data_IF_301422161975
#
_entry.id   IF_301422161975
#
_cell.length_a   1.000
_cell.length_b   1.000
_cell.length_c   1.000
_cell.angle_alpha   90.00
_cell.angle_beta   90.00
_cell.angle_gamma   90.00
#
_symmetry.space_group_name_H-M   'P 1'
#
loop_
_entity.id
_entity.type
_entity.pdbx_description
1 polymer ?
#
# COMPACT_ATOMS: atom_id res chain seq x y z
N UNK A 1 -6.70 -12.42 -27.41
CA UNK A 1 -6.63 -11.31 -27.98
C UNK A 1 -5.60 -10.47 -28.81
N UNK A 2 -5.83 -9.99 -30.12
CA UNK A 2 -4.82 -9.26 -30.43
C UNK A 2 -3.80 -8.05 -29.45
N UNK A 3 -2.58 -8.68 -29.53
CA UNK A 3 -1.99 -7.79 -28.80
C UNK A 3 -1.88 -6.61 -29.10
N UNK A 4 -1.77 -5.53 -29.37
CA UNK A 4 -1.25 -4.19 -30.28
C UNK A 4 -0.05 -3.89 -29.37
N UNK A 5 0.74 -3.97 -30.65
CA UNK A 5 2.20 -3.56 -30.09
C UNK A 5 2.53 -2.54 -29.61
N UNK A 6 3.50 -1.92 -28.74
CA UNK A 6 4.17 -1.08 -28.15
C UNK A 6 4.13 0.10 -29.07
N UNK A 7 3.64 1.66 -28.96
CA UNK A 7 4.19 2.35 -29.80
C UNK A 7 5.20 3.43 -29.26
N UNK A 8 6.04 3.45 -30.22
CA UNK A 8 7.51 3.87 -29.45
C UNK A 8 7.48 5.24 -30.13
N UNK A 9 7.27 6.45 -29.71
CA UNK A 9 7.96 8.04 -30.37
C UNK A 9 9.54 7.93 -30.85
N UNK A 10 10.18 8.38 -31.48
CA UNK A 10 11.46 8.20 -32.20
C UNK A 10 12.00 9.09 -31.61
N UNK A 11 11.98 10.11 -30.90
CA UNK A 11 12.37 11.17 -29.73
C UNK A 11 12.87 9.73 -28.30
N UNK A 12 11.94 8.95 -28.00
CA UNK A 12 11.96 8.32 -27.19
C UNK A 12 12.85 7.45 -27.01
N UNK A 13 12.95 6.91 -28.70
CA UNK A 13 14.03 6.01 -28.60
C UNK A 13 15.11 6.39 -29.11
N UNK A 14 15.49 7.57 -28.93
CA UNK A 14 16.56 8.29 -29.23
C UNK A 14 17.34 8.32 -27.57
N UNK A 15 16.22 9.23 -27.21
CA UNK A 15 16.89 9.26 -25.70
C UNK A 15 17.18 8.12 -25.12
N UNK A 16 16.23 6.63 -25.12
CA UNK A 16 16.79 5.36 -24.13
C UNK A 16 18.36 4.94 -25.40
N UNK A 17 18.10 5.34 -26.19
CA UNK A 17 19.75 4.27 -26.66
C UNK A 17 20.94 5.65 -25.99
N UNK A 18 20.68 6.94 -25.71
CA UNK A 18 21.84 7.71 -24.94
C UNK A 18 21.58 7.33 -23.72
N UNK A 19 20.37 7.13 -22.74
CA UNK A 19 19.92 6.71 -21.39
C UNK A 19 20.74 5.34 -21.42
N UNK A 20 20.41 4.73 -21.72
CA UNK A 20 20.76 3.17 -21.39
C UNK A 20 22.62 3.25 -21.19
N UNK A 21 23.02 2.14 -20.60
CA UNK A 21 24.34 1.36 -20.29
C UNK A 21 25.00 0.62 -21.09
N UNK A 22 25.70 1.08 -22.00
CA UNK A 22 26.32 0.18 -23.19
C UNK A 22 26.67 -1.63 -22.41
N UNK A 23 26.02 -1.59 -21.39
CA UNK A 23 26.36 -3.08 -20.97
C UNK A 23 25.12 -3.75 -21.36
N UNK A 24 24.06 -2.91 -22.08
CA UNK A 24 22.60 -3.45 -22.25
C UNK A 24 21.96 -3.41 -24.08
N UNK A 25 21.53 -4.46 -24.07
CA UNK A 25 21.33 -4.74 -25.33
C UNK A 25 19.66 -3.53 -25.70
N UNK A 26 20.13 -2.51 -26.32
CA UNK A 26 18.94 -2.27 -26.93
C UNK A 26 17.50 -3.18 -27.86
N UNK A 27 18.28 -3.72 -28.46
CA UNK A 27 17.39 -5.13 -29.19
C UNK A 27 16.37 -5.70 -28.09
N UNK A 28 17.22 -6.10 -27.17
CA UNK A 28 16.62 -6.84 -26.07
C UNK A 28 15.65 -5.95 -24.72
N UNK A 29 16.15 -4.84 -24.93
CA UNK A 29 14.96 -3.53 -24.32
C UNK A 29 13.46 -3.64 -24.85
N UNK A 30 13.80 -3.00 -26.73
CA UNK A 30 12.51 -3.56 -27.11
C UNK A 30 12.00 -4.68 -27.21
N UNK A 31 12.37 -5.62 -27.60
CA UNK A 31 11.58 -6.99 -27.49
C UNK A 31 11.17 -6.94 -25.81
N UNK A 32 11.74 -6.79 -24.81
CA UNK A 32 11.50 -6.78 -23.68
C UNK A 32 9.94 -6.08 -23.56
N UNK A 33 9.63 -4.66 -24.27
CA UNK A 33 8.59 -4.10 -24.05
C UNK A 33 7.48 -4.22 -24.95
N UNK A 34 8.08 -5.04 -25.61
CA UNK A 34 6.94 -5.87 -26.79
C UNK A 34 5.85 -6.99 -25.81
N UNK A 35 7.40 -7.51 -25.08
CA UNK A 35 5.96 -9.20 -24.20
C UNK A 35 5.18 -8.56 -23.31
N UNK A 36 3.94 -9.25 -23.08
CA UNK A 36 3.54 -8.95 -22.01
C UNK A 36 4.17 -8.82 -20.28
N UNK A 37 3.88 -7.96 -19.70
CA UNK A 37 4.35 -7.78 -18.65
C UNK A 37 3.26 -9.68 -17.67
N UNK A 38 4.37 -10.01 -16.60
CA UNK A 38 4.29 -11.39 -15.65
C UNK A 38 3.34 -10.83 -15.06
N UNK A 39 2.78 -11.38 -14.63
CA UNK A 39 1.60 -10.94 -13.14
C UNK A 39 2.45 -11.28 -12.24
N UNK A 40 1.96 -10.53 -10.92
CA UNK A 40 2.97 -10.15 -9.51
C UNK A 40 1.64 -10.25 -8.57
N UNK A 41 2.15 -11.09 -7.04
CA UNK A 41 1.63 -10.74 -6.20
C UNK A 41 1.73 -10.90 -4.87
N UNK A 42 1.54 -9.90 -4.26
CA UNK A 42 2.87 -9.74 -2.92
C UNK A 42 1.77 -9.99 -1.66
N UNK A 43 1.91 -11.34 -0.89
CA UNK A 43 1.49 -11.80 0.47
C UNK A 43 1.28 -11.02 1.63
N UNK A 44 0.45 -10.45 2.30
CA UNK A 44 -0.03 -9.93 3.20
C UNK A 44 0.11 -10.33 4.46
N UNK A 45 1.63 -10.24 4.98
CA UNK A 45 2.24 -10.80 6.27
C UNK A 45 1.59 -10.59 7.68
N UNK A 46 0.79 -9.52 7.51
CA UNK A 46 -0.26 -9.22 8.53
C UNK A 46 -1.69 -10.40 8.96
N UNK A 47 -1.91 -10.98 7.84
CA UNK A 47 -2.70 -12.17 8.14
C UNK A 47 -2.36 -13.33 7.67
N UNK A 48 -1.30 -13.85 7.25
CA UNK A 48 -0.81 -15.09 7.06
C UNK A 48 0.53 -15.07 6.49
N UNK A 49 1.28 -15.97 6.68
CA UNK A 49 3.01 -16.20 6.93
C UNK A 49 2.97 -17.17 4.96
N UNK A 50 4.39 -16.34 4.66
CA UNK A 50 4.41 -16.84 3.48
C UNK A 50 4.18 -18.51 3.22
N UNK A 51 4.56 -19.31 4.15
CA UNK A 51 4.77 -20.37 4.07
C UNK A 51 3.27 -21.24 4.40
N UNK A 52 2.51 -20.85 5.31
CA UNK A 52 1.10 -20.83 5.31
C UNK A 52 0.35 -20.77 3.98
N UNK A 53 0.30 -19.54 3.23
CA UNK A 53 -0.22 -19.11 1.99
C UNK A 53 -0.10 -19.86 0.96
N UNK A 54 1.20 -20.21 1.05
CA UNK A 54 1.83 -21.44 -0.09
C UNK A 54 1.34 -22.63 0.36
N UNK A 55 1.13 -22.81 1.41
CA UNK A 55 0.45 -24.37 2.05
C UNK A 55 -1.26 -24.11 1.55
N UNK A 56 -1.70 -23.27 1.80
CA UNK A 56 -2.82 -22.85 1.23
C UNK A 56 -3.60 -22.69 0.03
N UNK A 57 -2.92 -22.19 -0.97
CA UNK A 57 -3.22 -22.61 -2.14
C UNK A 57 -2.39 -23.47 -3.39
N UNK A 58 -1.93 -24.42 -2.72
CA UNK A 58 -1.17 -25.43 -3.62
C UNK A 58 -2.52 -26.47 -3.87
N UNK A 59 -3.54 -26.44 -3.50
CA UNK A 59 -4.48 -27.19 -4.37
C UNK A 59 -5.05 -26.66 -5.79
N UNK A 60 -4.57 -25.05 -5.96
CA UNK A 60 -5.13 -24.54 -7.01
C UNK A 60 -4.08 -25.23 -7.89
N UNK A 61 -3.27 -25.11 -8.15
CA UNK A 61 -2.08 -25.39 -8.96
C UNK A 61 -1.17 -24.53 -9.34
N UNK A 62 -1.72 -23.47 -8.37
CA UNK A 62 -0.69 -22.26 -9.23
C UNK A 62 1.22 -22.02 -9.22
N UNK A 63 1.72 -21.88 -10.23
CA UNK A 63 3.23 -21.76 -10.09
C UNK A 63 3.18 -20.35 -9.36
N UNK A 64 4.28 -20.07 -8.52
CA UNK A 64 4.65 -18.73 -7.81
C UNK A 64 6.39 -19.10 -8.12
N UNK A 65 6.29 -18.28 -8.68
CA UNK A 65 8.29 -17.86 -8.64
C UNK A 65 8.55 -16.59 -7.82
N UNK A 66 9.64 -16.55 -6.90
CA UNK A 66 9.96 -15.58 -5.65
C UNK A 66 9.96 -14.48 -6.69
N UNK A 67 10.19 -13.01 -6.13
CA UNK A 67 10.63 -12.29 -6.56
C UNK A 67 12.03 -12.30 -5.78
N UNK A 68 13.43 -11.28 -6.30
CA UNK A 68 14.27 -11.60 -5.73
C UNK A 68 14.47 -10.43 -4.45
N UNK A 69 13.79 -9.10 -4.41
CA UNK A 69 13.98 -8.05 -4.12
C UNK A 69 12.41 -8.11 -2.91
N UNK A 70 12.11 -8.83 -3.31
CA UNK A 70 10.85 -9.09 -1.93
C UNK A 70 10.35 -10.86 -1.43
N UNK A 71 10.81 -10.82 -0.49
CA UNK A 71 10.18 -12.43 -0.03
C UNK A 71 8.98 -12.43 0.44
N UNK A 72 8.01 -11.56 -0.10
CA UNK A 72 6.38 -12.00 0.39
C UNK A 72 6.12 -11.46 -1.45
N UNK A 73 6.50 -11.48 -1.87
CA UNK A 73 6.87 -11.33 -3.73
C UNK A 73 6.48 -12.31 -4.21
N UNK A 74 5.68 -12.76 -5.57
CA UNK A 74 5.58 -13.54 -6.18
C UNK A 74 5.04 -13.29 -7.59
N UNK A 75 5.86 -13.40 -8.86
CA UNK A 75 5.37 -13.81 -9.91
C UNK A 75 4.55 -14.62 -9.97
N UNK A 76 3.04 -14.82 -10.96
CA UNK A 76 2.22 -16.09 -10.22
C UNK A 76 1.50 -16.15 -12.22
N UNK A 77 1.55 -17.57 -12.01
CA UNK A 77 1.65 -18.65 -13.61
C UNK A 77 0.33 -19.17 -13.50
N UNK A 78 -0.66 -19.13 -13.92
CA UNK A 78 -2.06 -20.23 -13.85
C UNK A 78 -2.74 -20.75 -14.75
N UNK A 79 -3.47 -21.43 -14.85
CA UNK A 79 -4.11 -21.93 -16.12
C UNK A 79 -6.18 -21.68 -16.14
N UNK A 80 -6.20 -21.81 -14.59
CA UNK A 80 -7.36 -21.10 -14.82
C UNK A 80 -7.67 -19.03 -14.71
N UNK A 81 -6.70 -18.71 -15.62
CA UNK A 81 -6.60 -17.08 -15.54
C UNK A 81 -7.64 -16.17 -16.67
N UNK A 82 -8.37 -17.29 -17.42
CA UNK A 82 -9.19 -16.92 -18.22
C UNK A 82 -11.49 -17.08 -17.23
N UNK A 83 -11.01 -18.15 -16.77
CA UNK A 83 -12.23 -18.10 -16.06
C UNK A 83 -12.62 -18.04 -14.52
N UNK A 84 -11.55 -17.50 -13.88
CA UNK A 84 -12.33 -16.46 -12.02
C UNK A 84 -10.45 -15.50 -12.00
N UNK A 85 -10.98 -14.23 -12.24
CA UNK A 85 -9.71 -13.08 -12.06
C UNK A 85 -9.40 -13.12 -10.41
N UNK A 86 -8.05 -12.96 -10.66
CA UNK A 86 -7.36 -12.98 -9.61
C UNK A 86 -8.04 -12.07 -8.32
N UNK A 87 -8.42 -10.78 -8.16
CA UNK A 87 -9.57 -10.19 -7.73
C UNK A 87 -10.92 -10.33 -7.22
N UNK A 88 -11.22 -11.96 -7.64
CA UNK A 88 -12.61 -12.20 -7.59
C UNK A 88 -11.97 -13.45 -6.36
N UNK A 89 -10.46 -13.92 -6.28
CA UNK A 89 -10.28 -15.12 -5.08
C UNK A 89 -11.04 -14.78 -4.31
N UNK A 90 -10.84 -15.64 -2.97
CA UNK A 90 -11.28 -15.72 -2.01
C UNK A 90 -10.15 -15.22 -0.69
N UNK A 91 -8.61 -15.37 -1.32
CA UNK A 91 -7.57 -14.79 -0.55
C UNK A 91 -7.50 -13.13 -0.76
N UNK A 92 -7.82 -13.05 -1.87
CA UNK A 92 -7.67 -11.32 -2.42
C UNK A 92 -9.05 -10.93 -1.33
N UNK A 93 -9.97 -11.44 -1.71
CA UNK A 93 -11.32 -10.88 -0.79
C UNK A 93 -11.03 -10.57 0.56
N UNK A 94 -10.90 -11.61 1.31
CA UNK A 94 -10.06 -11.30 2.27
C UNK A 94 -8.51 -10.72 2.83
N UNK A 95 -7.63 -10.33 2.13
CA UNK A 95 -6.73 -9.73 1.61
C UNK A 95 -5.61 -9.85 2.34
N UNK A 96 -5.45 -11.13 1.61
CA UNK A 96 -4.28 -12.37 1.86
C UNK A 96 -3.19 -11.89 0.99
N UNK A 97 -3.38 -11.44 0.41
CA UNK A 97 -2.41 -10.68 -0.72
C UNK A 97 -2.79 -9.55 -1.56
N UNK A 98 -2.08 -8.51 -2.67
CA UNK A 98 -2.21 -7.46 -2.90
C UNK A 98 -1.34 -8.20 -4.27
N UNK A 99 -2.02 -7.48 -5.77
CA UNK A 99 -1.98 -7.61 -7.14
C UNK A 99 -1.09 -6.35 -6.90
N UNK A 100 0.31 -6.76 -7.11
CA UNK A 100 1.13 -5.21 -7.34
C UNK A 100 1.83 -5.89 -8.10
N UNK A 101 2.79 -5.23 -9.06
CA UNK A 101 3.86 -5.22 -10.05
C UNK A 101 4.89 -5.92 -8.87
N UNK A 102 5.77 -6.54 -9.72
CA UNK A 102 7.28 -6.90 -8.96
C UNK A 102 8.31 -5.80 -8.54
N UNK A 103 8.17 -4.78 -9.73
CA UNK A 103 9.09 -3.49 -9.91
C UNK A 103 8.27 -2.33 -9.05
N UNK A 104 6.87 -2.14 -8.51
CA UNK A 104 6.60 -1.84 -7.57
C UNK A 104 6.93 -1.99 -6.15
N UNK A 105 7.05 -3.06 -6.31
CA UNK A 105 7.69 -4.10 -4.69
C UNK A 105 9.21 -3.34 -4.10
N UNK A 106 9.86 -2.96 -5.14
CA UNK A 106 11.30 -2.47 -5.12
C UNK A 106 11.47 -0.77 -4.01
N UNK A 107 10.89 -0.19 -4.31
CA UNK A 107 11.16 1.26 -3.44
C UNK A 107 10.93 0.93 -1.82
N UNK A 108 9.61 -0.04 -1.20
CA UNK A 108 9.51 -0.31 -0.36
C UNK A 108 10.46 -1.59 0.41
N UNK A 109 11.15 -2.44 -0.38
CA UNK A 109 12.17 -3.01 0.09
C UNK A 109 13.65 -2.37 0.00
N UNK A 110 13.89 -1.11 -0.49
CA UNK A 110 14.68 -0.10 -0.54
C UNK A 110 14.41 0.84 1.04
N UNK A 111 13.72 1.13 1.05
CA UNK A 111 12.86 1.79 2.97
C UNK A 111 13.44 0.87 4.07
N UNK A 112 13.30 -0.24 3.84
CA UNK A 112 13.33 -0.95 4.85
C UNK A 112 14.78 -2.07 4.79
N UNK A 113 15.42 -1.92 3.97
CA UNK A 113 17.04 -2.00 3.78
C UNK A 113 17.92 -1.94 5.16
N UNK A 114 18.96 -2.60 5.24
CA UNK A 114 19.69 -2.84 6.40
C UNK A 114 19.32 -2.70 7.49
N UNK A 115 18.15 -3.09 8.06
CA UNK A 115 17.30 -3.21 9.33
C UNK A 115 16.87 -1.73 9.61
N UNK A 116 16.42 -1.03 8.33
CA UNK A 116 15.77 0.44 9.06
C UNK A 116 14.12 0.08 9.43
N UNK A 117 14.29 0.47 10.45
CA UNK A 117 12.67 0.34 11.20
C UNK A 117 12.26 1.84 11.52
N UNK A 118 11.62 2.71 10.47
CA UNK A 118 10.93 3.75 10.96
C UNK A 118 9.67 3.73 11.72
N UNK A 119 9.52 4.77 12.98
CA UNK A 119 8.25 4.38 13.55
C UNK A 119 7.38 5.38 12.56
N UNK A 120 7.83 6.32 12.06
CA UNK A 120 6.38 7.57 11.62
C UNK A 120 6.86 7.62 9.99
N UNK A 121 6.24 7.01 9.39
CA UNK A 121 6.79 6.76 7.73
C UNK A 121 5.62 7.65 7.25
N UNK A 122 6.09 8.61 5.96
CA UNK A 122 5.08 9.37 5.14
C UNK A 122 5.30 7.88 3.84
N UNK A 123 4.25 8.02 2.90
CA UNK A 123 3.89 7.66 1.49
C UNK A 123 3.07 8.66 1.00
N UNK A 124 4.05 9.79 0.29
CA UNK A 124 3.16 10.77 -0.45
C UNK A 124 2.87 10.66 -1.63
N UNK A 125 2.69 9.72 -2.15
CA UNK A 125 1.52 9.73 -3.53
C UNK A 125 1.34 8.15 -3.41
N UNK A 126 -0.04 8.00 -2.39
CA UNK A 126 -0.23 6.82 -1.95
C UNK A 126 -1.19 5.88 -2.83
N UNK A 127 -2.09 6.35 -3.64
CA UNK A 127 -2.97 5.69 -4.26
C UNK A 127 -2.46 4.85 -5.47
N UNK A 128 -2.27 3.83 -5.64
CA UNK A 128 -4.06 3.26 -5.32
C UNK A 128 -3.55 1.71 -3.51
N UNK A 129 -2.36 2.52 -3.37
CA UNK A 129 -2.33 1.72 -1.94
C UNK A 129 -1.26 0.51 -1.61
N UNK A 130 -0.71 0.10 -3.25
CA UNK A 130 0.06 -0.69 -2.81
C UNK A 130 1.71 -0.90 -2.20
N UNK A 131 2.30 0.33 -1.98
CA UNK A 131 3.60 0.39 -1.41
C UNK A 131 2.77 0.83 0.00
N UNK A 132 1.92 1.37 0.71
CA UNK A 132 1.13 1.92 1.91
C UNK A 132 0.82 0.71 2.58
N UNK A 133 0.00 -0.59 1.79
CA UNK A 133 -0.10 -1.64 2.48
C UNK A 133 1.12 -2.19 2.24
N UNK A 134 1.94 -2.37 1.81
CA UNK A 134 3.68 -3.13 1.65
C UNK A 134 4.39 -2.69 3.23
N UNK A 135 4.42 -1.26 3.05
CA UNK A 135 4.84 -0.72 4.20
C UNK A 135 4.19 -1.50 5.45
N UNK A 136 2.89 -1.01 5.80
CA UNK A 136 1.96 -1.10 6.65
C UNK A 136 2.44 -2.88 7.59
N UNK A 137 2.57 -3.47 6.49
CA UNK A 137 3.06 -5.23 6.53
C UNK A 137 4.11 -5.24 7.13
N UNK A 138 5.03 -4.47 6.93
CA UNK A 138 6.57 -4.45 7.31
C UNK A 138 7.12 -3.86 8.69
N UNK A 139 6.21 -3.24 8.77
CA UNK A 139 5.75 -2.10 10.01
C UNK A 139 5.11 -3.29 11.06
N UNK A 140 4.58 -4.29 10.51
CA UNK A 140 4.05 -5.43 11.26
C UNK A 140 2.56 -4.24 12.05
N UNK A 141 1.68 -3.85 11.33
CA UNK A 141 0.70 -2.67 12.06
C UNK A 141 1.56 -1.76 13.21
N UNK A 142 2.36 -1.56 13.31
CA UNK A 142 3.29 -0.47 14.42
C UNK A 142 3.28 0.50 13.76
N UNK A 143 4.03 1.26 14.72
CA UNK A 143 3.95 3.20 14.37
C UNK A 143 2.90 3.67 13.76
N UNK A 144 3.16 4.27 12.62
CA UNK A 144 2.59 5.33 11.91
C UNK A 144 2.66 5.53 10.76
N UNK A 145 2.05 5.20 9.76
CA UNK A 145 1.96 5.79 8.35
C UNK A 145 0.86 7.31 8.11
N UNK A 146 1.14 8.15 7.04
CA UNK A 146 0.80 8.55 7.03
C UNK A 146 0.72 8.60 5.34
N UNK A 147 -0.42 8.37 4.92
CA UNK A 147 -0.57 8.03 3.35
C UNK A 147 -1.43 9.44 2.60
N UNK A 148 -0.57 9.86 1.77
CA UNK A 148 -1.43 11.11 0.97
C UNK A 148 -1.33 10.84 -0.06
N UNK A 149 -2.68 11.32 -1.01
CA UNK A 149 -2.98 11.14 -2.00
C UNK A 149 -3.31 12.55 -2.38
N UNK A 150 -3.00 13.29 -3.96
CA UNK A 150 -4.02 14.22 -4.52
C UNK A 150 -4.94 14.20 -4.85
N UNK A 151 -5.51 13.39 -5.63
CA UNK A 151 -6.48 12.79 -5.95
C UNK A 151 -7.66 12.44 -5.41
N UNK A 152 -8.71 13.17 -4.81
CA UNK A 152 -10.11 12.96 -3.90
C UNK A 152 -10.97 11.55 -4.67
N UNK A 153 -10.46 11.38 -5.92
CA UNK A 153 -11.46 10.26 -6.16
C UNK A 153 -10.63 8.58 -6.13
N UNK A 154 -8.98 9.18 -5.96
CA UNK A 154 -7.85 7.81 -5.70
C UNK A 154 -7.98 7.58 -4.18
N UNK A 155 -8.24 8.30 -3.80
CA UNK A 155 -8.40 8.41 -1.87
C UNK A 155 -9.50 7.17 -1.63
N UNK A 156 -10.56 7.60 -1.97
CA UNK A 156 -11.09 6.04 -1.80
C UNK A 156 -10.96 4.86 -2.19
N UNK A 157 -10.32 4.63 -2.84
CA UNK A 157 -9.67 3.36 -3.64
C UNK A 157 -8.84 2.94 -2.74
N UNK A 158 -7.52 3.86 -2.01
CA UNK A 158 -6.89 3.77 -1.24
C UNK A 158 -6.92 3.31 0.70
N UNK A 159 -8.56 3.83 0.80
CA UNK A 159 -9.18 3.41 1.59
C UNK A 159 -9.64 2.23 1.60
N UNK A 160 -10.20 1.80 0.58
CA UNK A 160 -10.41 0.50 0.20
C UNK A 160 -9.55 -0.53 0.51
N UNK A 161 -8.40 -0.26 -0.17
CA UNK A 161 -7.48 -1.44 0.11
C UNK A 161 -6.68 -1.33 1.17
N UNK A 162 -6.87 -0.14 2.26
CA UNK A 162 -6.40 -0.27 3.63
C UNK A 162 -7.17 -1.18 4.08
N UNK A 163 -8.20 -0.87 4.19
CA UNK A 163 -9.92 -1.73 4.95
C UNK A 163 -9.37 -3.33 4.62
N UNK A 164 -9.49 -3.45 3.14
CA UNK A 164 -9.40 -5.27 2.79
C UNK A 164 -7.79 -5.49 3.68
N UNK A 165 -7.08 -4.73 3.63
CA UNK A 165 -6.00 -5.81 4.03
C UNK A 165 -5.34 -5.56 5.95
N UNK A 166 -6.96 -5.10 6.66
CA UNK A 166 -6.95 -4.69 7.68
C UNK A 166 -6.04 -3.88 8.17
N UNK A 167 -5.13 -3.05 7.45
CA UNK A 167 -3.97 -1.66 8.39
C UNK A 167 -5.07 -1.43 9.11
N UNK A 168 -4.26 -0.78 10.34
CA UNK A 168 -4.63 -0.16 11.57
C UNK A 168 -4.07 1.67 11.88
N UNK A 169 -2.47 0.70 11.31
CA UNK A 169 -1.29 2.17 11.79
C UNK A 169 -1.73 3.13 10.45
N UNK A 170 -2.42 3.37 10.17
CA UNK A 170 -2.53 4.61 8.83
C UNK A 170 -3.14 5.77 9.02
N UNK A 171 -3.05 6.89 8.72
CA UNK A 171 -3.92 7.94 8.62
C UNK A 171 -3.43 8.67 6.82
N UNK A 172 -4.78 9.08 6.45
CA UNK A 172 -5.12 9.29 5.14
C UNK A 172 -4.97 11.02 4.99
N UNK A 173 -4.15 11.79 4.37
CA UNK A 173 -4.43 13.11 3.49
C UNK A 173 -4.75 13.19 2.37
N UNK A 174 -5.18 14.67 2.12
CA UNK A 174 -5.60 15.05 0.58
C UNK A 174 -4.72 16.32 0.74
N UNK A 175 -3.71 16.36 0.27
CA UNK A 175 -2.48 17.90 -0.12
C UNK A 175 -2.29 17.41 -1.43
N UNK A 176 -1.88 18.80 -2.39
CA UNK A 176 -0.35 18.83 -2.63
C UNK A 176 0.55 18.08 -1.45
N UNK A 177 1.87 17.04 -2.47
CA UNK A 177 2.66 17.47 -1.65
C UNK A 177 3.96 18.22 -1.43
N UNK A 178 4.01 18.98 -1.96
CA UNK A 178 4.81 20.24 -1.88
C UNK A 178 4.34 20.70 -0.76
N UNK A 179 3.45 20.92 0.28
CA UNK A 179 2.94 21.21 1.27
C UNK A 179 3.84 20.72 2.66
N UNK A 180 4.32 19.63 2.52
CA UNK A 180 4.78 18.75 3.94
C UNK A 180 6.11 19.21 4.58
N UNK A 181 7.00 19.79 4.04
CA UNK A 181 7.98 20.43 4.27
C UNK A 181 8.29 21.71 5.09
N UNK A 182 7.10 22.13 4.70
CA UNK A 182 6.79 23.32 5.26
C UNK A 182 5.42 23.30 6.93
N UNK A 183 4.73 22.06 6.56
CA UNK A 183 3.24 21.52 7.77
C UNK A 183 4.10 20.91 8.42
N UNK A 184 4.98 20.00 8.00
CA UNK A 184 5.31 19.05 8.74
C UNK A 184 6.65 18.82 8.99
N UNK A 185 7.20 19.86 9.24
CA UNK A 185 9.12 19.94 9.23
C UNK A 185 9.60 18.79 10.21
N UNK A 186 10.71 18.00 9.53
CA UNK A 186 11.56 16.87 10.35
C UNK A 186 10.60 15.88 11.40
N UNK A 187 8.88 16.01 10.90
CA UNK A 187 7.96 14.75 11.02
C UNK A 187 8.90 13.16 11.00
N UNK A 188 8.90 12.64 10.50
CA UNK A 188 8.87 11.04 9.42
C UNK A 188 10.34 10.92 9.91
N UNK A 189 10.53 9.55 10.04
CA UNK A 189 11.95 9.02 10.71
C UNK A 189 12.22 8.52 8.83
N UNK A 190 11.00 7.82 7.85
CA UNK A 190 11.10 7.63 6.59
C UNK A 190 10.20 7.78 5.60
N UNK A 191 10.55 8.72 4.56
CA UNK A 191 9.60 8.99 3.25
C UNK A 191 9.48 7.80 2.19
N UNK A 192 8.54 7.88 1.86
CA UNK A 192 8.84 7.41 0.03
C UNK A 192 7.88 8.21 -0.82
N UNK A 193 8.29 8.14 -1.68
CA UNK A 193 8.07 9.61 -2.53
C UNK A 193 8.15 8.95 -4.09
N UNK A 194 7.00 8.06 -4.08
CA UNK A 194 6.82 7.37 -5.78
C UNK A 194 6.37 8.27 -6.86
N UNK A 195 7.00 9.34 -7.38
CA UNK A 195 6.94 10.26 -8.09
C UNK A 195 5.94 10.36 -8.85
N UNK A 196 4.83 11.36 -9.25
CA UNK A 196 4.22 11.46 -10.44
C UNK A 196 5.19 11.58 -11.62
N UNK A 197 5.19 11.10 -12.62
CA UNK A 197 5.60 10.62 -13.71
C UNK A 197 5.30 10.44 -15.42
N UNK A 198 5.79 10.67 -16.31
CA UNK A 198 6.39 10.31 -17.57
C UNK A 198 5.74 9.10 -17.87
N UNK A 199 5.89 7.92 -17.14
CA UNK A 199 5.48 6.48 -17.32
C UNK A 199 5.94 5.53 -18.80
N UNK A 200 7.06 6.05 -18.70
CA UNK A 200 7.84 5.31 -19.63
C UNK A 200 8.10 3.72 -19.54
N UNK A 201 7.90 3.26 -18.32
CA UNK A 201 8.41 2.06 -18.19
C UNK A 201 7.19 1.56 -17.77
N UNK A 202 5.75 1.95 -17.89
CA UNK A 202 4.35 0.86 -17.75
C UNK A 202 4.22 0.51 -19.43
N UNK A 203 5.13 0.88 -20.33
CA UNK A 203 4.61 0.25 -21.69
C UNK A 203 4.04 -1.26 -21.85
N UNK A 204 4.82 -2.13 -20.95
CA UNK A 204 4.25 -3.54 -21.21
C UNK A 204 2.96 -4.15 -20.24
N UNK A 205 2.43 -3.30 -19.65
CA UNK A 205 1.23 -3.01 -19.21
C UNK A 205 -0.01 -2.57 -19.97
N UNK A 206 0.22 -1.09 -20.45
CA UNK A 206 -0.29 -0.46 -21.02
C UNK A 206 0.18 0.02 -22.36
N UNK A 207 0.34 -0.30 -23.82
CA UNK A 207 0.43 -0.42 -24.72
C UNK A 207 0.49 1.10 -25.28
N UNK A 208 -0.47 1.66 -24.63
CA UNK A 208 -0.90 3.53 -25.23
C UNK A 208 0.00 4.22 -24.45
N UNK A 209 0.68 3.81 -23.01
CA UNK A 209 1.49 5.15 -22.50
C UNK A 209 2.12 5.56 -22.67
N UNK A 210 3.09 5.52 -24.23
CA UNK A 210 3.63 6.72 -24.72
C UNK A 210 2.54 7.72 -25.73
N UNK A 211 1.73 7.33 -25.96
CA UNK A 211 0.68 8.29 -26.84
C UNK A 211 0.91 10.47 -26.59
N UNK A 212 0.73 10.59 -25.49
CA UNK A 212 0.99 11.75 -24.85
C UNK A 212 2.67 12.10 -24.07
N UNK A 213 3.22 11.80 -24.88
CA UNK A 213 4.62 11.72 -24.20
C UNK A 213 5.62 12.52 -25.01
N UNK A 214 5.99 14.07 -24.50
CA UNK A 214 7.14 14.61 -25.10
C UNK A 214 8.05 14.49 -24.39
N UNK A 215 9.63 15.31 -24.82
CA UNK A 215 10.60 15.85 -23.74
C UNK A 215 10.56 16.75 -23.07
N UNK A 216 9.22 18.06 -23.69
CA UNK A 216 8.90 19.29 -22.79
C UNK A 216 8.18 18.78 -21.92
N UNK A 217 6.92 17.79 -22.04
CA UNK A 217 6.48 17.57 -20.78
C UNK A 217 7.12 16.65 -19.59
N UNK A 218 8.58 16.21 -20.19
CA UNK A 218 9.20 15.37 -19.09
C UNK A 218 10.24 16.32 -18.35
N UNK A 219 10.28 17.42 -18.80
CA UNK A 219 10.88 19.05 -18.69
C UNK A 219 10.11 19.51 -16.86
N UNK A 220 8.77 19.58 -17.40
CA UNK A 220 7.87 20.33 -16.81
C UNK A 220 7.31 19.12 -15.41
N UNK A 221 7.63 17.48 -15.94
CA UNK A 221 7.07 16.90 -14.95
C UNK A 221 8.70 16.56 -13.27
N UNK A 222 9.72 16.83 -14.77
CA UNK A 222 10.92 16.51 -13.54
C UNK A 222 11.26 18.19 -12.47
N UNK A 223 10.64 19.28 -13.02
CA UNK A 223 10.45 20.52 -12.23
C UNK A 223 9.17 20.26 -10.79
N UNK A 224 8.06 19.48 -11.22
CA UNK A 224 7.92 18.91 -10.24
C UNK A 224 8.04 18.30 -9.25
N UNK A 225 8.70 17.06 -9.81
CA UNK A 225 9.40 15.85 -9.00
C UNK A 225 10.05 16.76 -8.10
N UNK A 226 11.06 17.75 -8.59
CA UNK A 226 11.86 18.55 -7.77
C UNK A 226 11.65 19.44 -6.48
N UNK A 227 10.29 20.12 -6.47
CA UNK A 227 9.08 20.88 -5.74
C UNK A 227 8.96 19.89 -4.69
N UNK A 228 8.20 18.40 -5.04
CA UNK A 228 7.81 17.39 -4.52
C UNK A 228 9.01 16.47 -3.32
N UNK A 229 10.25 16.57 -4.12
CA UNK A 229 11.40 15.70 -3.54
C UNK A 229 12.25 16.59 -2.37
N UNK A 230 12.34 17.82 -2.82
CA UNK A 230 12.42 18.94 -1.63
C UNK A 230 11.52 19.36 -0.46
N UNK A 231 10.11 18.89 -0.60
CA UNK A 231 9.29 19.37 0.57
C UNK A 231 8.93 17.78 1.37
N UNK A 232 9.48 16.35 0.57
CA UNK A 232 9.68 15.39 1.51
C UNK A 232 10.75 15.28 2.24
N UNK A 233 12.01 16.04 1.65
CA UNK A 233 13.73 16.26 2.28
C UNK A 233 13.29 16.83 3.04
N UNK A 234 12.18 18.00 3.58
CA UNK A 234 12.13 18.78 4.51
C UNK A 234 11.15 18.33 5.60
N UNK A 235 10.66 17.59 5.28
CA UNK A 235 9.80 16.98 6.32
C UNK A 235 10.21 15.54 6.99
N UNK A 236 11.82 15.19 6.45
CA UNK A 236 12.04 13.85 7.19
C UNK A 236 12.77 14.24 7.89
N UNK A 237 13.45 13.89 9.22
CA UNK A 237 13.94 14.25 10.40
C UNK A 237 16.04 13.41 10.05
N UNK A 238 16.57 14.72 10.49
CA UNK A 238 18.29 14.49 10.16
C UNK A 238 18.14 12.89 10.48
N UNK A 239 18.86 11.81 9.88
CA UNK A 239 19.11 10.36 10.26
C UNK A 239 17.70 9.75 9.43
N UNK A 240 17.29 10.36 8.75
CA UNK A 240 16.27 9.76 8.43
C UNK A 240 16.34 9.12 6.89
N UNK A 241 15.44 8.27 6.56
CA UNK A 241 15.67 7.98 5.16
C UNK A 241 15.00 8.42 3.93
N UNK A 242 14.96 8.54 3.39
CA UNK A 242 14.19 9.02 2.01
C UNK A 242 14.33 8.11 0.84
N UNK A 243 13.03 7.31 0.41
CA UNK A 243 13.42 6.68 -0.97
C UNK A 243 12.65 7.31 -2.09
N UNK A 244 13.09 8.19 -3.22
CA UNK A 244 12.46 8.38 -4.35
C UNK A 244 12.44 7.38 -5.20
N UNK A 245 11.56 7.41 -6.05
CA UNK A 245 11.10 6.19 -7.61
C UNK A 245 10.00 6.68 -7.82
N UNK A 246 10.57 6.17 -9.69
CA UNK A 246 9.55 6.74 -10.75
C UNK A 246 9.17 5.10 -11.58
N UNK A 247 8.72 5.15 -12.55
CA UNK A 247 8.11 4.67 -13.02
C UNK A 247 8.63 4.61 -14.69
N UNK A 248 9.83 5.71 -14.46
CA UNK A 248 10.06 6.14 -16.03
C UNK A 248 11.95 5.98 -15.57
N UNK A 249 11.90 6.27 -16.97
CA UNK A 249 13.09 5.46 -17.77
C UNK A 249 14.48 6.47 -17.85
N UNK A 250 14.06 7.78 -18.11
CA UNK A 250 14.64 9.35 -18.63
C UNK A 250 15.47 9.55 -17.43
N UNK A 251 16.90 9.70 -17.24
CA UNK A 251 17.73 10.46 -16.52
C UNK A 251 17.00 12.06 -16.03
N UNK A 252 16.20 12.70 -16.79
CA UNK A 252 15.92 13.79 -16.11
C UNK A 252 15.14 13.95 -15.19
N UNK A 253 14.02 12.95 -14.79
CA UNK A 253 13.22 13.00 -13.51
C UNK A 253 13.93 11.85 -13.01
N UNK A 254 15.06 10.75 -13.36
CA UNK A 254 15.31 9.97 -12.39
C UNK A 254 17.07 10.73 -11.29
N UNK A 255 17.92 10.38 -12.59
CA UNK A 255 19.24 10.82 -11.46
C UNK A 255 19.36 12.19 -11.83
N UNK A 256 18.65 13.21 -12.86
CA UNK A 256 19.10 14.76 -12.22
C UNK A 256 18.07 15.33 -11.24
N UNK A 257 17.20 14.71 -10.99
CA UNK A 257 16.05 15.23 -9.79
C UNK A 257 16.87 14.70 -8.71
N UNK A 258 17.61 13.33 -8.31
CA UNK A 258 18.39 13.44 -7.32
C UNK A 258 19.59 14.12 -7.01
N UNK A 259 20.18 14.15 -8.19
CA UNK A 259 21.40 15.20 -8.02
C UNK A 259 21.15 16.42 -7.37
N UNK A 260 19.97 17.13 -8.32
CA UNK A 260 19.42 18.46 -7.65
C UNK A 260 19.47 18.49 -6.35
N UNK A 261 18.89 17.46 -5.89
CA UNK A 261 18.89 17.71 -4.07
C UNK A 261 20.13 17.83 -3.20
N UNK A 262 20.82 16.66 -3.94
CA UNK A 262 22.39 16.84 -3.49
C UNK A 262 22.96 17.98 -3.48
N UNK A 263 23.12 18.75 -4.94
CA UNK A 263 23.63 19.93 -4.86
C UNK A 263 23.37 21.46 -4.53
N UNK A 264 21.72 21.04 -3.95
CA UNK A 264 21.16 22.36 -3.28
C UNK A 264 21.47 21.93 -1.97
N UNK A 265 21.94 20.89 -1.69
CA UNK A 265 21.93 20.26 0.21
C UNK A 265 23.01 19.85 0.48
N UNK A 266 24.51 20.46 -0.33
CA UNK A 266 25.87 19.26 -0.32
C UNK A 266 25.89 18.46 0.80
N UNK A 267 25.59 19.35 1.68
CA UNK A 267 26.03 18.71 3.20
C UNK A 267 25.07 17.93 3.99
N UNK A 268 23.97 17.82 3.30
CA UNK A 268 22.69 17.35 4.38
C UNK A 268 22.58 16.03 3.44
N UNK A 269 23.05 15.41 2.44
CA UNK A 269 22.53 14.48 1.14
C UNK A 269 23.76 13.56 1.16
N UNK A 270 23.28 12.42 1.69
CA UNK A 270 23.84 11.07 1.60
C UNK A 270 23.31 10.35 0.86
N UNK A 271 23.23 9.78 -0.37
CA UNK A 271 23.14 8.90 -1.30
C UNK A 271 23.58 7.09 -0.79
N UNK A 272 22.81 6.09 -0.75
CA UNK A 272 22.82 5.23 -0.02
C UNK A 272 22.82 4.03 -0.72
N UNK A 273 23.76 3.38 -1.19
CA UNK A 273 23.72 2.00 -2.41
C UNK A 273 22.58 1.20 -2.44
N UNK A 274 22.41 0.80 -3.53
CA UNK A 274 21.66 -0.08 -3.33
C UNK A 274 21.93 -1.61 -3.96
N UNK A 275 23.24 -1.47 -4.28
CA UNK A 275 24.13 -2.61 -4.82
C UNK A 275 23.80 -3.92 -4.23
N UNK A 276 23.50 -4.06 -2.87
CA UNK A 276 23.58 -5.05 -2.59
C UNK A 276 22.36 -5.49 -1.57
N UNK A 277 21.40 -4.92 -2.36
CA UNK A 277 19.53 -5.02 -1.59
C UNK A 277 19.05 -5.99 -1.72
N UNK A 278 19.72 -7.00 -2.88
CA UNK A 278 18.68 -8.31 -2.88
C UNK A 278 20.28 -8.98 -4.49
N UNK A 279 20.18 -10.38 -4.01
CA UNK A 279 21.19 -11.02 -5.19
C UNK A 279 20.75 -10.53 -6.65
N UNK A 280 21.92 -10.19 -7.34
CA UNK A 280 22.18 -9.58 -8.96
C UNK A 280 21.61 -8.41 -9.16
N UNK A 281 21.33 -7.14 -8.03
CA UNK A 281 20.88 -5.67 -8.07
C UNK A 281 21.86 -5.06 -8.36
N UNK A 282 23.01 -5.39 -8.56
CA UNK A 282 24.26 -5.24 -9.02
C UNK A 282 24.21 -4.53 -11.04
N UNK A 283 23.06 -5.56 -11.66
CA UNK A 283 22.93 -5.66 -12.90
C UNK A 283 22.39 -4.02 -13.07
N UNK A 284 21.67 -3.81 -12.26
CA UNK A 284 20.97 -2.25 -12.28
C UNK A 284 21.74 -1.38 -11.69
N UNK A 285 22.88 -1.22 -11.07
CA UNK A 285 23.40 -0.24 -10.44
C UNK A 285 23.92 0.72 -11.06
N UNK A 286 23.52 1.88 -10.62
CA UNK A 286 24.34 3.54 -11.10
C UNK A 286 25.42 3.34 -10.55
N UNK A 287 26.45 4.44 -10.90
CA UNK A 287 27.52 5.07 -10.53
C UNK A 287 27.41 5.49 -8.88
N UNK A 288 26.23 6.29 -8.87
CA UNK A 288 25.16 6.74 -7.64
C UNK A 288 25.16 6.00 -6.42
N UNK A 289 25.23 4.83 -6.97
CA UNK A 289 24.37 3.67 -6.36
C UNK A 289 22.92 3.30 -6.20
N UNK A 290 21.94 4.28 -7.13
CA UNK A 290 20.86 4.10 -7.60
C UNK A 290 20.33 2.47 -8.06
N UNK A 291 19.21 2.01 -8.39
CA UNK A 291 18.60 0.76 -9.44
C UNK A 291 18.09 1.41 -10.21
N UNK A 292 18.37 1.67 -11.76
CA UNK A 292 17.94 1.64 -12.59
C UNK A 292 17.82 0.49 -13.45
N UNK A 293 16.26 -0.02 -13.40
CA UNK A 293 15.97 -0.87 -13.71
C UNK A 293 14.97 -1.24 -15.40
N UNK A 294 16.28 -1.13 -16.10
CA UNK A 294 15.58 -1.69 -17.76
C UNK A 294 14.36 -2.70 -17.68
N UNK A 295 13.62 -2.83 -18.26
CA UNK A 295 12.51 -3.84 -18.39
C UNK A 295 13.03 -5.46 -18.47
N UNK A 296 14.26 -5.40 -19.71
CA UNK A 296 14.97 -6.75 -19.58
C UNK A 296 16.11 -7.20 -19.02
N UNK A 297 16.54 -6.29 -17.88
CA UNK A 297 17.66 -6.72 -16.41
C UNK A 297 16.59 -7.95 -15.87
N UNK A 298 15.23 -7.56 -15.41
CA UNK A 298 14.68 -8.89 -14.54
C UNK A 298 13.57 -9.44 -15.00
N UNK A 299 13.08 -9.37 -16.69
CA UNK A 299 11.54 -9.38 -17.02
C UNK A 299 10.58 -8.62 -15.87
N UNK A 300 10.68 -7.76 -15.65
CA UNK A 300 9.60 -6.93 -15.38
C UNK A 300 9.61 -5.07 -15.98
N UNK A 301 8.58 -4.33 -15.32
CA UNK A 301 8.63 -3.25 -16.19
C UNK A 301 9.64 -1.79 -15.89
N UNK A 302 9.90 -1.25 -16.53
CA UNK A 302 10.83 -0.15 -16.55
C UNK A 302 11.04 0.76 -15.18
N UNK A 303 11.76 1.01 -13.91
CA UNK A 303 11.55 1.77 -12.80
C UNK A 303 12.91 2.24 -12.36
N UNK A 304 12.86 2.88 -11.31
CA UNK A 304 14.04 3.55 -10.83
C UNK A 304 13.48 3.83 -9.52
N UNK A 305 14.80 3.74 -8.55
CA UNK A 305 14.51 3.99 -7.64
C UNK A 305 15.82 4.33 -6.75
N UNK A 306 15.99 5.57 -6.18
CA UNK A 306 17.30 6.33 -5.09
C UNK A 306 16.78 6.14 -3.59
N UNK A 307 17.92 6.24 -2.94
CA UNK A 307 17.88 5.55 -1.41
C UNK A 307 19.17 6.99 -0.75
N UNK A 308 18.07 7.72 -0.13
CA UNK A 308 18.81 9.03 0.49
C UNK A 308 19.00 8.65 2.09
N UNK A 309 19.72 9.16 2.85
CA UNK A 309 19.62 9.72 4.23
C UNK A 309 19.85 11.11 4.52
N UNK A 310 19.22 12.25 5.40
CA UNK A 310 19.44 13.05 5.86
C UNK A 310 20.31 13.69 6.70
N UNK A 311 21.12 14.19 6.43
CA UNK A 311 22.83 14.01 7.47
C UNK A 311 22.33 15.31 8.26
N UNK A 312 21.91 16.06 8.15
CA UNK A 312 21.93 17.93 9.26
C UNK A 312 20.05 18.62 8.70
N UNK A 313 19.53 19.38 9.45
CA UNK A 313 18.95 19.97 9.71
C UNK A 313 18.89 21.10 8.30
N UNK A 314 17.96 21.12 7.94
CA UNK A 314 17.91 22.34 7.20
C UNK A 314 17.38 23.77 7.69
N UNK A 315 17.91 24.70 6.99
CA UNK A 315 16.84 26.03 7.10
C UNK A 315 15.66 26.06 7.06
N UNK A 316 14.54 26.34 7.94
CA UNK A 316 13.16 26.57 8.11
C UNK A 316 12.83 27.13 6.82
N UNK A 317 11.62 26.19 6.52
CA UNK A 317 10.59 26.71 5.41
C UNK A 317 9.69 27.99 5.92
N UNK A 318 9.06 28.78 5.08
CA UNK A 318 8.12 29.66 5.46
C UNK A 318 7.07 28.83 6.15
N UNK A 319 5.48 29.23 7.28
CA UNK A 319 5.00 28.67 7.59
C UNK A 319 3.81 28.66 6.22
N UNK A 320 3.16 27.62 6.31
CA UNK A 320 2.25 27.38 5.55
C UNK A 320 1.08 28.32 5.58
N UNK A 321 0.48 28.80 4.58
CA UNK A 321 -0.50 29.85 4.62
C UNK A 321 -1.68 29.08 4.89
N UNK A 322 -2.17 27.96 4.97
CA UNK A 322 -3.43 27.37 5.37
C UNK A 322 -3.07 27.18 7.35
N UNK A 323 -4.38 27.60 7.91
CA UNK A 323 -4.78 27.21 8.83
C UNK A 323 -5.90 25.80 9.30
N UNK A 324 -5.35 24.65 10.09
CA UNK A 324 -5.90 23.40 10.37
C UNK A 324 -6.91 23.27 10.95
N UNK A 325 -7.54 24.55 11.47
CA UNK A 325 -8.97 24.39 12.23
C UNK A 325 -8.80 23.77 13.86
N UNK A 326 -10.19 23.22 14.00
CA UNK A 326 -10.11 22.38 15.95
C UNK A 326 -10.09 21.10 14.72
N UNK A 327 -9.87 20.54 15.77
CA UNK A 327 -9.33 18.81 15.90
C UNK A 327 -10.64 18.13 16.10
N UNK A 328 -11.49 17.16 15.39
CA UNK A 328 -12.93 17.14 15.81
C UNK A 328 -13.19 16.03 16.34
N UNK A 329 -12.19 15.40 17.04
CA UNK A 329 -12.14 14.10 17.97
C UNK A 329 -11.64 14.64 19.70
N UNK A 330 -12.13 14.15 20.34
CA UNK A 330 -11.15 13.91 21.80
C UNK A 330 -10.62 12.63 22.39
N UNK A 331 -9.86 12.16 22.87
CA UNK A 331 -9.54 10.90 23.53
C UNK A 331 -10.57 10.64 24.57
N UNK A 332 -10.75 9.34 24.35
CA UNK A 332 -11.56 8.37 25.12
C UNK A 332 -9.96 7.63 26.35
N UNK A 333 -10.80 8.12 27.65
CA UNK A 333 -9.93 7.89 28.89
C UNK A 333 -10.55 7.27 30.19
N UNK A 334 -9.90 6.57 31.12
CA UNK A 334 -10.70 6.23 32.39
C UNK A 334 -11.38 4.98 31.80
N UNK A 335 -12.38 5.29 32.60
CA UNK A 335 -13.89 4.31 32.76
C UNK A 335 -14.30 3.57 31.37
N UNK A 336 -14.55 4.72 31.08
CA UNK A 336 -15.37 4.70 29.59
C UNK A 336 -14.15 3.99 27.71
N UNK A 337 -13.01 4.23 28.42
CA UNK A 337 -12.28 3.50 27.64
C UNK A 337 -12.24 1.89 27.63
N UNK A 338 -12.01 1.48 29.40
CA UNK A 338 -11.83 0.55 29.73
C UNK A 338 -13.39 0.27 29.31
N UNK A 339 -14.85 0.28 29.56
CA UNK A 339 -15.96 -0.08 29.06
C UNK A 339 -15.85 -0.29 27.38
N UNK A 340 -15.08 0.40 26.47
CA UNK A 340 -15.50 0.06 24.84
C UNK A 340 -14.38 -1.40 25.21
N UNK A 341 -13.23 -1.25 25.35
CA UNK A 341 -12.13 -2.48 25.47
C UNK A 341 -12.93 -3.33 25.75
N UNK A 342 -13.35 -3.37 26.50
CA UNK A 342 -14.32 -4.82 27.23
C UNK A 342 -15.10 -5.11 26.81
N UNK A 343 -16.25 -4.49 26.03
CA UNK A 343 -16.83 -4.75 25.02
C UNK A 343 -16.55 -5.34 23.66
N UNK A 344 -15.66 -4.56 23.05
CA UNK A 344 -14.58 -4.78 21.85
C UNK A 344 -13.96 -6.48 22.11
N UNK A 345 -13.25 -6.67 23.48
CA UNK A 345 -12.61 -8.42 23.65
C UNK A 345 -13.78 -9.11 24.03
N UNK A 346 -14.68 -8.71 24.51
CA UNK A 346 -15.49 -9.70 23.89
C UNK A 346 -16.70 -10.37 22.99
N UNK A 347 -16.61 -9.46 21.82
CA UNK A 347 -16.85 -9.99 20.74
C UNK A 347 -15.32 -10.34 19.37
N UNK A 348 -14.15 -10.23 20.46
CA UNK A 348 -12.85 -11.31 19.28
C UNK A 348 -12.17 -9.86 19.03
N UNK A 349 -12.43 -8.78 19.25
CA UNK A 349 -11.74 -7.69 18.65
C UNK A 349 -10.62 -6.73 19.76
N UNK A 350 -9.23 -7.25 19.33
CA UNK A 350 -8.70 -6.94 20.25
C UNK A 350 -7.15 -5.80 19.42
N UNK A 351 -6.41 -4.67 20.24
CA UNK A 351 -5.52 -3.81 20.02
C UNK A 351 -4.62 -3.47 20.94
N UNK A 352 -3.30 -3.44 21.03
CA UNK A 352 -2.37 -2.98 21.93
C UNK A 352 -1.83 -1.40 21.91
N UNK A 353 -1.18 -1.21 22.57
CA UNK A 353 -0.90 0.47 23.19
C UNK A 353 -0.50 1.20 21.94
N UNK A 354 -0.57 0.44 20.86
CA UNK A 354 -0.02 1.42 19.63
C UNK A 354 -1.49 2.06 19.00
N UNK A 355 -2.58 1.94 19.78
CA UNK A 355 -3.99 2.28 19.44
C UNK A 355 -4.61 2.95 20.39
N UNK A 356 -4.48 4.26 20.22
CA UNK A 356 -5.23 4.65 21.27
C UNK A 356 -6.95 5.44 20.80
N UNK A 357 -7.39 5.41 21.93
CA UNK A 357 -9.50 5.25 21.68
C UNK A 357 -9.43 7.05 21.35
N UNK A 358 -10.24 7.25 20.58
CA UNK A 358 -10.73 8.57 19.96
C UNK A 358 -12.37 8.50 19.97
N UNK A 359 -12.84 10.03 20.21
CA UNK A 359 -14.60 9.70 19.81
C UNK A 359 -14.69 11.03 19.31
N UNK A 360 -15.45 11.16 18.32
CA UNK A 360 -16.69 12.35 17.77
C UNK A 360 -18.04 12.11 17.49
N UNK A 361 -18.97 12.61 18.54
CA UNK A 361 -20.08 12.09 19.02
C UNK A 361 -20.69 10.89 19.25
N UNK A 362 -21.52 9.91 18.20
CA UNK A 362 -21.35 8.51 18.56
C UNK A 362 -20.37 7.82 18.34
N UNK A 363 -19.79 8.29 17.34
CA UNK A 363 -17.87 7.77 16.90
C UNK A 363 -17.10 7.15 17.52
N UNK A 364 -16.76 6.30 17.67
CA UNK A 364 -15.39 5.47 18.29
C UNK A 364 -14.53 4.94 16.90
N UNK A 365 -13.54 5.53 17.56
CA UNK A 365 -11.94 5.61 16.51
C UNK A 365 -11.26 4.73 16.99
N UNK A 366 -9.90 4.13 16.74
CA UNK A 366 -8.93 3.96 17.06
C UNK A 366 -7.51 4.18 16.00
N UNK A 367 -6.65 5.66 16.98
CA UNK A 367 -5.48 6.24 15.85
C UNK A 367 -4.47 5.60 16.56
N UNK A 368 -3.08 5.88 15.82
CA UNK A 368 -1.92 5.02 16.00
C UNK A 368 -1.32 6.51 16.71
N UNK A 369 -0.79 5.71 18.04
CA UNK A 369 -0.13 6.48 19.39
C UNK A 369 0.98 7.84 18.60
N UNK A 370 1.45 7.41 17.07
CA UNK A 370 2.69 7.76 16.70
C UNK A 370 1.98 9.20 15.34
N UNK A 371 0.79 8.91 15.27
CA UNK A 371 -0.24 10.08 14.61
C UNK A 371 -0.13 10.93 15.24
N UNK A 372 -0.17 11.26 16.35
CA UNK A 372 -0.99 12.10 17.43
C UNK A 372 -0.15 13.30 17.47
N UNK A 373 1.18 13.27 16.95
CA UNK A 373 2.19 14.57 16.88
C UNK A 373 1.91 15.39 15.62
N UNK A 374 0.85 14.94 14.52
CA UNK A 374 0.81 15.44 13.33
C UNK A 374 -0.39 16.10 13.49
N UNK A 375 -1.51 15.78 15.22
CA UNK A 375 -2.38 16.48 14.95
C UNK A 375 -2.66 17.88 15.26
N UNK A 376 -3.13 19.33 14.48
CA UNK A 376 -3.02 20.69 14.54
C UNK A 376 -1.87 21.01 13.51
N UNK A 377 -0.93 20.24 12.98
CA UNK A 377 -0.03 20.21 11.84
C UNK A 377 -0.64 20.59 10.42
N UNK A 378 -1.49 18.78 10.11
CA UNK A 378 -2.17 18.42 9.00
C UNK A 378 -3.76 18.32 9.02
N UNK A 379 -4.28 18.84 8.16
CA UNK A 379 -5.81 18.31 8.08
C UNK A 379 -5.68 16.86 7.34
N UNK A 380 -6.40 15.44 8.14
CA UNK A 380 -6.64 14.64 7.65
C UNK A 380 -7.79 14.28 7.15
N UNK A 381 -7.93 13.49 5.72
CA UNK A 381 -9.28 12.66 5.53
C UNK A 381 -9.95 11.67 6.45
N UNK A 382 -8.91 10.90 7.29
CA UNK A 382 -8.90 9.77 7.96
C UNK A 382 -7.96 9.24 8.44
N UNK A 383 -8.57 8.70 10.32
CA UNK A 383 -7.57 8.66 11.02
C UNK A 383 -7.28 7.14 11.30
N UNK A 384 -6.64 6.38 11.01
CA UNK A 384 -6.87 5.13 11.80
C UNK A 384 -8.08 4.00 11.49
N UNK A 385 -8.94 3.55 12.39
CA UNK A 385 -10.05 3.17 11.57
C UNK A 385 -11.45 3.03 12.94
N UNK A 386 -12.53 3.29 12.20
CA UNK A 386 -13.35 3.49 12.94
C UNK A 386 -14.06 2.18 13.61
N UNK A 387 -13.67 1.95 15.02
CA UNK A 387 -14.14 0.65 15.81
C UNK A 387 -15.39 0.98 15.71
N UNK A 388 -16.44 1.55 16.15
CA UNK A 388 -17.82 1.59 16.07
C UNK A 388 -18.25 2.87 16.50
N UNK A 389 -19.68 2.30 16.01
CA UNK A 389 -20.78 3.46 16.38
C UNK A 389 -21.44 3.29 17.79
N UNK A 390 -21.74 3.43 18.72
CA UNK A 390 -22.18 3.76 20.33
C UNK A 390 -24.10 4.37 19.59
N UNK A 391 -24.84 3.27 20.68
CA UNK A 391 -26.27 3.38 20.68
C UNK A 391 -26.78 2.99 21.71
N UNK A 392 -27.82 3.00 22.26
CA UNK A 392 -28.31 3.24 23.41
C UNK A 392 -28.49 1.77 24.07
N UNK A 393 -27.91 0.90 23.46
CA UNK A 393 -28.08 -0.91 23.87
C UNK A 393 -26.42 -1.37 23.47
N UNK A 394 -25.40 -0.30 23.50
CA UNK A 394 -23.94 -0.81 23.18
C UNK A 394 -23.04 -0.34 21.55
N UNK A 395 -22.51 -1.23 20.98
CA UNK A 395 -22.03 -0.44 20.01
C UNK A 395 -22.18 -1.33 18.87
N UNK A 396 -22.47 -0.98 17.72
CA UNK A 396 -21.91 -1.55 16.12
C UNK A 396 -20.73 -0.95 15.71
N UNK A 397 -20.02 -2.12 15.84
CA UNK A 397 -18.78 -2.58 15.81
C UNK A 397 -18.82 -2.38 13.72
N UNK A 398 -17.53 -1.75 13.40
CA UNK A 398 -17.31 -1.60 11.91
C UNK A 398 -16.48 -2.88 11.39
N UNK A 399 -17.05 -3.11 9.63
CA UNK A 399 -16.41 -4.19 9.40
C UNK A 399 -14.78 -3.52 9.28
N UNK A 400 -14.61 -2.44 9.26
CA UNK A 400 -13.12 -2.49 8.76
C UNK A 400 -12.15 -2.62 10.65
N UNK A 401 -13.12 -2.36 11.69
CA UNK A 401 -12.30 -3.14 12.63
C UNK A 401 -12.48 -4.31 12.55
N UNK A 402 -12.94 -5.15 12.29
CA UNK A 402 -13.59 -6.84 12.11
C UNK A 402 -12.24 -6.99 11.13
N UNK A 403 -11.58 -6.33 10.44
CA UNK A 403 -10.50 -6.61 9.10
C UNK A 403 -9.45 -7.54 10.09
N UNK A 404 -9.40 -5.84 10.65
CA UNK A 404 -7.86 -5.53 11.50
C UNK A 404 -8.10 -5.96 12.49
N UNK A 405 -8.57 -6.30 13.30
CA UNK A 405 -8.42 -6.69 14.98
C UNK A 405 -8.89 -7.56 15.16
N UNK A 406 -9.83 -8.72 14.58
CA UNK A 406 -10.35 -9.90 15.28
C UNK A 406 -9.57 -10.98 15.50
N UNK A 407 -9.72 -11.53 16.52
CA UNK A 407 -8.77 -12.56 16.32
C UNK A 407 -9.68 -14.13 16.39
N UNK A 408 -9.04 -14.96 14.94
CA UNK A 408 -9.76 -15.62 14.04
C UNK A 408 -10.25 -16.80 15.19
N UNK A 409 -9.54 -17.18 15.76
CA UNK A 409 -9.51 -18.54 16.99
C UNK A 409 -10.01 -17.53 18.11
N UNK A 410 -11.22 -16.86 18.05
CA UNK A 410 -11.84 -16.42 19.50
C UNK A 410 -12.93 -17.93 19.37
N UNK A 411 -13.94 -17.36 20.72
CA UNK A 411 -14.51 -18.70 21.30
C UNK A 411 -16.30 -18.47 20.25
N UNK A 412 -15.99 -17.06 19.85
CA UNK A 412 -17.09 -17.11 19.27
C UNK A 412 -17.21 -16.98 16.90
N UNK A 413 -15.79 -17.51 17.00
CA UNK A 413 -15.86 -17.23 15.76
C UNK A 413 -16.72 -18.82 14.76
N UNK A 414 -16.74 -18.62 13.61
CA UNK A 414 -17.66 -19.49 13.09
C UNK A 414 -17.37 -19.58 11.37
N UNK A 415 -16.75 -20.70 11.08
CA UNK A 415 -16.00 -20.92 9.71
C UNK A 415 -17.04 -21.44 8.89
N UNK A 416 -17.20 -20.75 7.62
CA UNK A 416 -17.71 -20.69 6.58
C UNK A 416 -17.17 -21.73 5.99
N UNK A 417 -18.59 -22.83 5.52
CA UNK A 417 -18.03 -23.59 3.91
C UNK A 417 -17.77 -22.93 2.99
N UNK A 418 -17.53 -23.08 1.75
CA UNK A 418 -16.57 -22.36 0.52
C UNK A 418 -18.39 -21.49 -0.25
N UNK A 419 -19.32 -22.45 -0.11
CA UNK A 419 -20.53 -22.12 -0.64
C UNK A 419 -21.03 -20.50 0.28
N UNK A 420 -21.06 -21.24 1.74
CA UNK A 420 -21.70 -20.17 2.75
C UNK A 420 -20.95 -19.00 2.78
N UNK A 421 -19.47 -18.60 2.08
CA UNK A 421 -18.91 -17.60 2.40
C UNK A 421 -18.84 -17.38 0.70
N UNK A 422 -19.08 -17.55 -0.17
CA UNK A 422 -19.31 -17.00 -1.54
C UNK A 422 -21.26 -16.84 -1.09
N UNK A 423 -22.06 -17.07 -0.53
CA UNK A 423 -23.08 -16.35 -0.23
C UNK A 423 -23.13 -15.11 0.32
N UNK A 424 -22.13 -14.80 1.96
CA UNK A 424 -22.12 -13.88 2.17
C UNK A 424 -20.84 -12.47 1.69
N UNK A 425 -20.20 -13.18 0.76
CA UNK A 425 -19.94 -12.16 -0.17
C UNK A 425 -20.59 -11.56 -1.55
N UNK A 426 -21.26 -12.34 -1.55
CA UNK A 426 -22.80 -11.78 -2.29
C UNK A 426 -24.01 -11.20 -1.40
N UNK A 427 -23.95 -10.94 -0.41
CA UNK A 427 -24.21 -10.22 0.77
C UNK A 427 -25.75 -10.88 0.96
N UNK A 428 -25.71 -12.42 1.13
CA UNK A 428 -26.86 -12.85 1.61
C UNK A 428 -26.68 -13.56 2.95
N UNK A 429 -27.55 -13.77 3.81
CA UNK A 429 -27.67 -13.86 5.22
C UNK A 429 -27.66 -15.73 4.82
N UNK A 430 -27.02 -16.30 5.82
CA UNK A 430 -26.56 -17.46 5.79
C UNK A 430 -26.98 -18.26 6.65
N UNK A 431 -27.36 -19.70 6.35
CA UNK A 431 -28.40 -20.52 6.73
C UNK A 431 -27.55 -21.91 7.30
N UNK A 432 -26.51 -21.69 8.24
CA UNK A 432 -25.50 -22.97 8.38
C UNK A 432 -26.70 -24.48 9.16
N UNK A 433 -26.04 -25.50 8.86
CA UNK A 433 -26.58 -26.38 8.88
C UNK A 433 -27.00 -26.98 10.65
N UNK A 434 -25.66 -26.48 11.43
CA UNK A 434 -25.54 -26.24 12.91
C UNK A 434 -25.42 -24.45 12.87
N UNK A 435 -26.38 -23.71 13.38
CA UNK A 435 -26.54 -22.83 13.88
C UNK A 435 -25.12 -22.26 15.04
N UNK A 436 -24.70 -21.12 14.89
CA UNK A 436 -23.48 -20.85 15.96
C UNK A 436 -24.08 -20.65 17.36
N UNK A 437 -23.42 -20.79 18.76
CA UNK A 437 -24.29 -20.72 19.80
C UNK A 437 -24.72 -19.69 20.57
N UNK A 438 -23.43 -18.70 20.14
CA UNK A 438 -23.71 -17.32 20.23
C UNK A 438 -24.69 -15.89 19.21
N UNK A 439 -24.90 -14.92 19.69
CA UNK A 439 -25.69 -14.12 19.46
C UNK A 439 -25.26 -13.06 18.46
N UNK A 440 -23.51 -13.17 19.09
CA UNK A 440 -22.58 -12.20 18.69
C UNK A 440 -21.61 -13.23 17.23
N UNK A 441 -21.55 -13.10 16.45
CA UNK A 441 -21.00 -14.39 15.59
C UNK A 441 -20.12 -14.04 15.06
N UNK A 442 -18.38 -13.86 15.26
CA UNK A 442 -17.29 -13.34 14.33
C UNK A 442 -17.11 -14.13 13.32
N UNK A 443 -17.45 -14.05 11.51
CA UNK A 443 -17.63 -14.83 10.64
C UNK A 443 -16.74 -14.91 10.16
N UNK A 444 -16.12 -16.14 9.86
CA UNK A 444 -14.49 -16.95 9.40
C UNK A 444 -14.57 -17.46 8.19
N UNK A 445 -13.49 -17.42 7.10
CA UNK A 445 -13.22 -18.19 6.14
C UNK A 445 -11.86 -18.50 5.70
N UNK A 446 -11.22 -19.73 5.34
CA UNK A 446 -9.90 -19.75 5.62
C UNK A 446 -8.90 -19.47 6.14
N UNK A 447 -9.96 -19.75 7.97
CA UNK A 447 -9.62 -19.29 9.26
C UNK A 447 -9.06 -17.29 9.20
N UNK A 448 -10.17 -16.84 8.40
CA UNK A 448 -9.66 -14.96 8.31
C UNK A 448 -10.87 -14.41 8.17
N UNK A 449 -10.86 -13.50 9.26
CA UNK A 449 -12.29 -12.73 9.59
C UNK A 449 -12.62 -11.92 8.18
N UNK A 450 -13.97 -12.21 8.12
CA UNK A 450 -14.91 -11.62 6.86
C UNK A 450 -16.41 -10.73 7.44
N UNK A 451 -15.98 -10.41 8.71
CA UNK A 451 -16.96 -9.72 9.45
C UNK A 451 -17.73 -10.43 10.55
N UNK A 452 -18.22 -9.13 11.30
CA UNK A 452 -19.10 -9.61 12.82
C UNK A 452 -20.65 -9.19 12.09
N UNK A 453 -21.24 -11.03 12.97
CA UNK A 453 -22.64 -10.75 12.18
C UNK A 453 -23.28 -11.25 13.53
N UNK A 454 -24.91 -10.97 13.11
CA UNK A 454 -25.89 -11.41 14.51
C UNK A 454 -26.61 -12.32 14.55
N UNK A 455 -26.45 -13.39 15.09
CA UNK A 455 -27.21 -14.80 14.70
C UNK A 455 -28.73 -14.52 14.79
N UNK A 456 -29.54 -14.74 14.13
CA UNK A 456 -31.26 -14.50 14.41
C UNK A 456 -32.09 -15.48 14.36
N UNK A 457 -32.29 -16.32 15.35
CA UNK A 457 -32.90 -17.56 15.08
C UNK A 457 -31.78 -18.33 14.35
N UNK A 458 -32.00 -19.80 13.35
CA UNK A 458 -31.36 -19.99 12.50
C UNK A 458 -30.48 -19.53 11.40
N UNK A 459 -30.52 -18.34 11.25
CA UNK A 459 -29.59 -17.66 10.16
C UNK A 459 -29.08 -16.84 10.93
N UNK A 460 -27.76 -16.40 10.08
CA UNK A 460 -26.23 -15.49 10.46
C UNK A 460 -27.15 -14.31 9.20
N UNK A 461 -27.19 -13.24 10.14
CA UNK A 461 -27.45 -11.85 8.90
C UNK A 461 -25.99 -11.46 8.80
N UNK A 462 -26.27 -11.50 7.10
CA UNK A 462 -25.39 -10.24 6.23
C UNK A 462 -24.98 -9.21 6.87
N UNK A 463 -23.79 -9.05 7.24
CA UNK A 463 -22.86 -7.43 7.94
C UNK A 463 -22.00 -7.00 6.67
N UNK A 464 -22.21 -7.88 5.28
CA UNK A 464 -21.01 -7.10 4.82
C UNK A 464 -20.91 -6.26 4.13
N UNK A 465 -20.32 -5.14 3.67
CA UNK A 465 -20.37 -3.89 3.26
C UNK A 465 -21.31 -3.66 1.75
N UNK A 466 -22.19 -2.92 1.71
CA UNK A 466 -23.03 -3.19 0.28
C UNK A 466 -22.05 -2.71 -0.28
N UNK A 467 -21.37 -1.89 -0.56
CA UNK A 467 -20.24 -1.10 -1.87
C UNK A 467 -19.22 -2.17 -1.96
N UNK A 468 -19.07 -2.89 -1.43
CA UNK A 468 -18.09 -4.38 -1.56
C UNK A 468 -18.53 -5.75 -1.78
N UNK A 469 -20.09 -5.93 -2.20
CA UNK A 469 -20.80 -7.22 -2.40
C UNK A 469 -20.64 -7.64 -3.99
N UNK A 470 -20.05 -8.15 -4.24
CA UNK A 470 -19.87 -9.16 -5.65
C UNK A 470 -20.97 -9.59 -6.26
N UNK A 471 -21.18 -9.15 -7.89
CA UNK A 471 -22.13 -10.04 -8.38
C UNK A 471 -21.53 -11.01 -9.58
N UNK A 472 -20.45 -10.81 -9.33
CA UNK A 472 -19.65 -11.24 -10.94
C UNK A 472 -19.43 -13.09 -10.63
N UNK A 473 -18.62 -13.43 -11.49
CA UNK A 473 -18.11 -15.03 -10.58
C UNK A 473 -16.94 -14.96 -9.77
N UNK A 474 -17.29 -16.04 -8.86
CA UNK A 474 -16.25 -16.05 -7.68
C UNK A 474 -15.52 -17.39 -8.10
N UNK A 475 -15.14 -18.14 -6.68
CA UNK A 475 -14.47 -19.08 -6.43
C UNK A 475 -14.76 -20.26 -6.35
N UNK A 476 -16.47 -20.06 -6.26
CA UNK A 476 -16.92 -22.14 -6.06
C UNK A 476 -17.69 -22.06 -7.77
N UNK A 477 -17.36 -21.35 -8.62
CA UNK A 477 -17.50 -21.58 -10.06
C UNK A 477 -16.96 -22.40 -10.34
N UNK A 478 -15.80 -23.19 -9.97
CA UNK A 478 -15.11 -24.45 -10.91
C UNK A 478 -15.33 -25.65 -10.12
N UNK A 479 -16.18 -26.21 -9.10
CA UNK A 479 -16.32 -27.06 -8.35
C UNK A 479 -16.53 -28.67 -8.99
#
# INVERSE_FOLDING_TARGET
MAQHAVYFPDAFLTQMREAMPSTLSFDEFISACQRPLRRSIRINTLKISVADFLALIAPYGWSLTPIPWCHEGFWIERDDEEALPLGSTAEHLSGLFYIQEASSMLPVAALFADDNHPQRVMDMAAAPGSKTTQIAARMGNRGAILANEFSASRVKVLHANISRCGIANTALTHFDGRVFGAASPEMFDAILLDAPCSGEGVVRKDPDALKNWSPESNLDIAATQRELLNSAFHALRPGGTLVYSTCTLNRQENEAVCLWLKETYADAVEFLPLGDLFPDADRALTPEGFLHVFPQIYDCEGFFVARLRKMSSLPAMPAPGYKVGAFPFTPLKGREALHVTQAANAVGLLWDENLHLWQREKEVWLFPAEIESLIGKVRFSRLGIKLAESHNKGYRWQHEATIALACPTHAHAFELSAQEAEGWYRGRDIYPQTPPAADDVLVTFLRQPLGLAKRIGSRIKNSYPRELVRDGKLFTGNS
#
